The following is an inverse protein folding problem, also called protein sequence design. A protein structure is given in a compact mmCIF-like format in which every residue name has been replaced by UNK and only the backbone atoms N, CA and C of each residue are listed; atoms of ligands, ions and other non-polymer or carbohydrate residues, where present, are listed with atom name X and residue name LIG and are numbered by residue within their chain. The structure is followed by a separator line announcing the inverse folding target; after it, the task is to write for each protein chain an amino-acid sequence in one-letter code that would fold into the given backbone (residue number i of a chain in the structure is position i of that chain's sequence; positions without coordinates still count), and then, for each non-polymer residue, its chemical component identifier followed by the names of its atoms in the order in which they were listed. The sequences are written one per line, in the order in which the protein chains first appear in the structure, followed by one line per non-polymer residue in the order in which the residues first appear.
data_IF_871725857443
#
_entry.id   IF_871725857443
#
_cell.length_a   1.000
_cell.length_b   1.000
_cell.length_c   1.000
_cell.angle_alpha   90.00
_cell.angle_beta   90.00
_cell.angle_gamma   90.00
#
_symmetry.space_group_name_H-M   'P 1'
#
loop_
_entity.id
_entity.type
_entity.pdbx_description
1 polymer ?
#
# COMPACT_ATOMS: atom_id res chain seq x y z
N UNK A 1 21.88 -28.84 -9.74
CA UNK A 1 21.81 -27.14 -9.77
C UNK A 1 19.81 -27.24 -9.91
N UNK A 2 19.06 -27.19 -8.51
CA UNK A 2 17.59 -26.88 -9.25
C UNK A 2 17.11 -26.38 -8.15
N UNK A 3 17.61 -25.46 -7.17
CA UNK A 3 16.88 -24.90 -5.91
C UNK A 3 16.98 -23.33 -6.50
N UNK A 4 18.00 -22.41 -7.58
CA UNK A 4 18.13 -21.11 -7.45
C UNK A 4 16.85 -20.85 -8.30
N UNK A 5 15.79 -21.45 -9.25
CA UNK A 5 14.82 -20.89 -10.35
C UNK A 5 13.77 -20.65 -8.89
N UNK A 6 13.30 -20.85 -8.02
CA UNK A 6 12.21 -21.35 -7.32
C UNK A 6 12.44 -19.84 -6.55
N UNK A 7 13.68 -19.03 -6.16
CA UNK A 7 13.76 -17.92 -5.04
C UNK A 7 13.43 -17.26 -6.41
N UNK A 8 13.83 -16.99 -7.24
CA UNK A 8 13.90 -15.86 -8.39
C UNK A 8 12.50 -14.91 -7.84
N UNK A 9 11.50 -15.73 -8.46
CA UNK A 9 9.88 -14.70 -8.17
C UNK A 9 9.23 -13.95 -6.51
N UNK A 10 10.38 -14.50 -5.66
CA UNK A 10 10.04 -14.24 -4.59
C UNK A 10 11.20 -12.76 -4.06
N UNK A 11 11.77 -12.25 -4.74
CA UNK A 11 12.60 -11.06 -4.65
C UNK A 11 12.07 -10.21 -5.08
N UNK A 12 11.57 -10.54 -6.42
CA UNK A 12 11.05 -9.88 -7.32
C UNK A 12 9.59 -8.83 -6.89
N UNK A 13 9.08 -9.94 -6.06
CA UNK A 13 7.80 -9.10 -4.88
C UNK A 13 7.93 -8.03 -3.88
N UNK A 14 9.57 -8.35 -3.40
CA UNK A 14 9.52 -7.60 -2.70
C UNK A 14 10.27 -5.98 -2.90
N UNK A 15 11.00 -6.35 -4.24
CA UNK A 15 12.14 -5.31 -4.78
C UNK A 15 10.89 -3.86 -5.24
N UNK A 16 9.69 -4.96 -6.05
CA UNK A 16 8.58 -4.02 -6.64
C UNK A 16 8.08 -3.29 -5.25
N UNK A 17 7.84 -3.88 -4.57
CA UNK A 17 6.99 -3.24 -3.14
C UNK A 17 7.87 -2.34 -2.65
N UNK A 18 9.36 -2.39 -2.54
CA UNK A 18 10.27 -1.74 -2.31
C UNK A 18 10.13 -0.07 -2.98
N UNK A 19 9.81 -0.58 -4.27
CA UNK A 19 9.82 0.72 -5.24
C UNK A 19 8.36 1.34 -5.08
N UNK A 20 7.42 0.54 -4.64
CA UNK A 20 6.29 1.30 -4.74
C UNK A 20 6.48 2.09 -3.38
N UNK A 21 6.99 1.67 -2.24
CA UNK A 21 6.76 2.31 -1.12
C UNK A 21 7.77 3.61 -1.71
N UNK A 22 8.45 3.16 -1.84
CA UNK A 22 9.40 4.99 -2.40
C UNK A 22 8.71 5.77 -2.95
N UNK A 23 8.13 5.28 -3.93
CA UNK A 23 7.13 6.32 -4.90
C UNK A 23 5.90 6.92 -3.77
N UNK A 24 5.59 5.90 -3.11
CA UNK A 24 4.55 6.61 -1.98
C UNK A 24 5.19 7.49 -0.81
N UNK A 25 6.74 7.34 -1.03
CA UNK A 25 6.84 8.33 0.30
C UNK A 25 7.51 9.82 -0.90
N UNK A 26 8.17 9.56 -1.90
CA UNK A 26 8.25 11.18 -2.74
C UNK A 26 7.00 11.81 -2.75
N UNK A 27 5.65 11.08 -2.86
CA UNK A 27 4.56 11.79 -3.48
C UNK A 27 3.13 12.10 -2.25
N UNK A 28 4.93 11.70 -0.99
CA UNK A 28 4.11 12.26 0.30
C UNK A 28 2.64 11.96 0.76
N UNK A 29 2.42 10.51 0.42
CA UNK A 29 0.72 9.70 0.46
C UNK A 29 0.48 9.50 2.12
N UNK A 30 1.44 9.35 2.67
CA UNK A 30 1.66 8.68 4.42
C UNK A 30 1.39 7.29 4.36
N UNK A 31 1.30 6.98 3.19
CA UNK A 31 0.87 5.50 3.57
C UNK A 31 1.97 4.82 3.76
N UNK A 32 1.63 3.98 5.27
CA UNK A 32 2.73 3.29 5.40
C UNK A 32 3.13 1.42 4.96
N UNK A 33 3.93 1.20 5.24
CA UNK A 33 4.04 -0.43 4.59
C UNK A 33 2.88 -0.97 4.56
N UNK A 34 2.37 -1.31 6.37
CA UNK A 34 1.22 -1.95 6.25
C UNK A 34 -0.30 -1.71 5.38
N UNK A 35 -0.63 -0.18 5.34
CA UNK A 35 -1.34 0.24 4.54
C UNK A 35 -1.22 -0.24 3.11
N UNK A 36 -0.23 0.31 2.71
CA UNK A 36 -0.01 0.26 0.72
C UNK A 36 0.19 -1.27 0.83
N UNK A 37 0.48 -2.23 1.23
CA UNK A 37 0.59 -3.66 1.10
C UNK A 37 -0.84 -4.21 0.82
N UNK A 38 -1.84 -3.44 1.80
CA UNK A 38 -3.36 -4.01 1.97
C UNK A 38 -3.89 -3.33 0.92
N UNK A 39 -3.83 -1.98 0.36
CA UNK A 39 -4.33 -1.12 -0.79
C UNK A 39 -3.78 -2.12 -2.19
N UNK A 40 -2.64 -2.97 -2.30
CA UNK A 40 -1.99 -3.40 -3.37
C UNK A 40 -2.79 -4.17 -3.65
N UNK A 41 -3.30 -5.27 -2.44
CA UNK A 41 -4.03 -6.66 -2.40
C UNK A 41 -5.39 -6.25 -2.80
N UNK A 42 -6.22 -4.85 -2.18
CA UNK A 42 -7.50 -4.63 -2.38
C UNK A 42 -7.34 -4.37 -4.39
N UNK A 43 -6.29 -3.52 -4.60
CA UNK A 43 -6.46 -3.30 -5.90
C UNK A 43 -6.40 -4.81 -6.77
N UNK A 44 -5.25 -5.46 -6.64
CA UNK A 44 -5.17 -6.86 -7.17
C UNK A 44 -6.56 -7.65 -7.10
N UNK A 45 -7.18 -8.01 -5.71
CA UNK A 45 -8.95 -8.43 -6.04
C UNK A 45 -10.51 -7.25 -6.84
N UNK A 46 -9.55 -6.74 -7.57
CA UNK A 46 -10.65 -5.90 -8.23
C UNK A 46 -11.18 -4.32 -8.10
N UNK A 47 -10.49 -3.62 -6.45
CA UNK A 47 -10.67 -3.06 -6.31
C UNK A 47 -10.38 -1.30 -7.09
N UNK A 48 -11.26 -0.55 -6.99
CA UNK A 48 -10.83 0.98 -8.04
C UNK A 48 -10.09 1.93 -7.32
N UNK A 49 -8.69 1.93 -7.78
CA UNK A 49 -7.65 2.28 -6.90
C UNK A 49 -8.09 4.07 -6.68
N UNK A 50 -8.57 4.94 -7.72
CA UNK A 50 -9.23 6.09 -7.22
C UNK A 50 -10.27 5.80 -5.98
N UNK A 51 -11.42 5.37 -6.16
CA UNK A 51 -12.56 5.06 -5.06
C UNK A 51 -11.97 4.75 -3.93
N UNK A 52 -11.03 4.23 -3.88
CA UNK A 52 -10.10 3.54 -2.28
C UNK A 52 -9.42 4.63 -1.88
N UNK A 53 -8.85 5.41 -2.69
CA UNK A 53 -7.76 6.36 -2.42
C UNK A 53 -8.98 7.62 -1.73
N UNK A 54 -10.21 7.44 -2.10
CA UNK A 54 -11.00 8.46 -1.65
C UNK A 54 -11.93 7.99 0.40
N UNK A 55 -11.68 6.60 -0.04
CA UNK A 55 -12.03 6.43 1.09
C UNK A 55 -11.24 6.00 2.01
N UNK A 56 -9.89 5.98 2.18
CA UNK A 56 -8.23 6.05 3.07
C UNK A 56 -8.91 7.74 3.57
N UNK A 57 -8.76 8.69 2.36
CA UNK A 57 -9.14 9.79 2.99
C UNK A 57 -10.20 10.14 3.76
N UNK A 58 -11.16 9.73 3.67
CA UNK A 58 -12.27 10.03 4.71
C UNK A 58 -12.12 9.46 5.64
N UNK A 59 -11.90 8.25 5.68
CA UNK A 59 -11.55 7.33 7.28
C UNK A 59 -10.34 8.18 8.19
N UNK A 60 -9.54 9.04 7.49
CA UNK A 60 -8.29 9.85 7.92
C UNK A 60 -9.14 10.80 8.72
N UNK A 61 -9.96 11.60 7.70
CA UNK A 61 -10.23 12.97 8.32
C UNK A 61 -11.51 12.11 9.03
N UNK A 62 -12.26 11.50 9.02
CA UNK A 62 -12.66 11.04 10.41
C UNK A 62 -12.21 10.87 11.62
N UNK A 63 -10.85 9.76 11.42
CA UNK A 63 -10.05 9.78 12.29
C UNK A 63 -9.44 10.85 13.28
N UNK A 64 -9.05 11.91 12.48
CA UNK A 64 -8.48 12.60 13.16
C UNK A 64 -9.91 14.25 14.12
N UNK A 65 -10.57 14.08 13.16
CA UNK A 65 -11.63 14.74 13.77
C UNK A 65 -12.08 14.08 15.08
N UNK A 66 -12.23 12.79 15.10
CA UNK A 66 -12.44 11.82 16.52
C UNK A 66 -11.82 12.18 17.93
N UNK A 67 -10.64 12.50 17.11
CA UNK A 67 -9.39 12.77 18.31
C UNK A 67 -9.59 14.38 18.44
N UNK A 68 -9.69 15.44 17.78
CA UNK A 68 -10.48 16.72 18.45
C UNK A 68 -11.42 16.82 19.20
N UNK A 69 -12.51 15.65 19.18
CA UNK A 69 -13.86 15.85 20.35
C UNK A 69 -13.39 15.19 21.37
N UNK A 70 -12.13 15.09 21.68
CA UNK A 70 -11.59 14.69 22.80
C UNK A 70 -10.61 15.10 23.89
#
# INVERSE_FOLDING_TARGET
MADSDRNSGRWEGKEMFGLLLEMAGLMNTGLDTQTLALCVRLIEEGANPQALATVITDLRREAAASKSNK
#
